data_IF_516823246622
#
_entry.id   IF_516823246622
#
_cell.length_a   1.000
_cell.length_b   1.000
_cell.length_c   1.000
_cell.angle_alpha   90.00
_cell.angle_beta   90.00
_cell.angle_gamma   90.00
#
_symmetry.space_group_name_H-M   'P 1'
#
loop_
_entity.id
_entity.type
_entity.pdbx_description
1 polymer ?
#
# COMPACT_ATOMS: atom_id res chain seq x y z
N UNK A 1 36.61 -0.32 -63.19
CA UNK A 1 37.30 -0.64 -62.48
C UNK A 1 36.27 -1.47 -61.31
N UNK A 2 36.79 -2.49 -60.28
CA UNK A 2 37.74 -3.42 -60.97
C UNK A 2 37.95 -4.76 -59.62
N UNK A 3 37.70 -6.02 -59.21
CA UNK A 3 36.86 -7.07 -58.74
C UNK A 3 36.90 -6.89 -57.65
N UNK A 4 35.74 -8.26 -57.27
CA UNK A 4 34.82 -8.80 -56.31
C UNK A 4 36.01 -9.66 -55.07
N UNK A 5 35.54 -9.69 -53.40
CA UNK A 5 35.82 -9.97 -52.45
C UNK A 5 35.73 -11.53 -52.34
N UNK A 6 36.71 -12.59 -52.58
CA UNK A 6 36.72 -13.48 -52.24
C UNK A 6 36.00 -14.42 -51.43
N UNK A 7 35.52 -15.60 -51.42
CA UNK A 7 35.19 -16.21 -49.89
C UNK A 7 36.64 -17.14 -49.60
N UNK A 8 37.29 -17.13 -48.67
CA UNK A 8 38.09 -17.95 -48.35
C UNK A 8 37.53 -18.88 -47.09
N UNK A 9 37.28 -20.01 -47.20
CA UNK A 9 36.93 -21.25 -45.90
C UNK A 9 38.50 -21.56 -45.62
N UNK A 10 38.82 -21.86 -44.61
CA UNK A 10 39.78 -22.72 -44.00
C UNK A 10 39.76 -23.11 -43.22
N UNK A 11 40.41 -24.07 -42.48
CA UNK A 11 40.21 -25.70 -42.41
C UNK A 11 40.25 -26.27 -41.04
N UNK A 12 39.52 -27.51 -40.40
CA UNK A 12 39.55 -27.97 -39.53
C UNK A 12 41.29 -28.38 -38.99
N UNK A 13 41.33 -28.16 -37.88
CA UNK A 13 42.55 -28.77 -36.60
C UNK A 13 42.22 -29.79 -36.11
N UNK A 14 41.97 -30.84 -36.11
CA UNK A 14 41.75 -32.21 -35.06
C UNK A 14 43.26 -32.28 -34.39
N UNK A 15 43.45 -31.78 -33.26
CA UNK A 15 44.31 -32.76 -32.52
C UNK A 15 43.70 -33.46 -31.47
N UNK A 16 44.20 -34.72 -30.99
CA UNK A 16 44.06 -35.93 -30.26
C UNK A 16 44.08 -35.14 -28.57
N UNK A 17 42.74 -35.92 -27.97
CA UNK A 17 42.58 -36.89 -26.59
C UNK A 17 43.72 -37.49 -26.39
N UNK A 18 44.17 -37.76 -25.13
CA UNK A 18 44.84 -38.49 -24.58
C UNK A 18 43.75 -39.38 -23.23
N UNK A 19 44.43 -40.42 -23.36
CA UNK A 19 42.84 -41.33 -22.42
C UNK A 19 43.30 -41.16 -20.90
N UNK A 20 42.42 -41.80 -20.39
CA UNK A 20 42.07 -41.51 -18.64
C UNK A 20 42.95 -42.49 -17.98
N UNK A 21 43.54 -42.15 -16.68
CA UNK A 21 43.45 -43.30 -15.64
C UNK A 21 42.56 -43.47 -14.75
N UNK A 22 41.01 -44.24 -14.74
CA UNK A 22 40.38 -44.62 -13.80
C UNK A 22 40.99 -44.56 -12.50
N UNK A 23 40.81 -43.66 -11.54
CA UNK A 23 40.46 -44.42 -9.98
C UNK A 23 40.00 -43.48 -9.36
N UNK A 24 39.31 -44.48 -8.58
CA UNK A 24 38.39 -43.47 -7.07
C UNK A 24 36.75 -43.20 -7.04
N UNK A 25 35.76 -44.26 -7.10
CA UNK A 25 34.96 -44.23 -6.69
C UNK A 25 34.49 -43.97 -4.99
N UNK A 26 33.34 -43.86 -4.77
CA UNK A 26 32.74 -42.50 -3.83
C UNK A 26 33.03 -42.86 -2.01
N UNK A 27 33.78 -41.50 -1.89
CA UNK A 27 33.93 -41.51 -0.22
C UNK A 27 32.58 -40.86 0.38
N UNK A 28 31.89 -41.91 1.04
CA UNK A 28 30.53 -41.26 1.69
C UNK A 28 29.66 -40.15 1.96
N UNK A 29 28.69 -40.39 0.60
CA UNK A 29 27.64 -39.21 1.64
C UNK A 29 27.72 -38.64 3.50
N UNK A 30 27.84 -37.47 3.56
CA UNK A 30 27.52 -37.12 4.83
C UNK A 30 26.48 -35.47 4.51
N UNK A 31 25.53 -35.13 4.19
CA UNK A 31 24.88 -34.49 3.61
C UNK A 31 24.55 -33.66 5.04
N UNK A 32 25.05 -32.93 5.39
CA UNK A 32 24.66 -32.29 6.13
C UNK A 32 23.20 -31.14 6.01
N UNK A 33 22.41 -31.27 6.88
CA UNK A 33 20.91 -30.89 6.50
C UNK A 33 21.32 -29.37 6.10
N UNK A 34 20.64 -28.95 4.88
CA UNK A 34 20.93 -27.62 4.15
C UNK A 34 20.39 -26.63 4.91
N UNK A 35 21.09 -26.50 5.79
CA UNK A 35 20.18 -24.96 6.92
C UNK A 35 20.35 -23.55 5.54
N UNK A 36 19.53 -23.72 5.04
CA UNK A 36 19.20 -22.25 4.06
C UNK A 36 18.76 -21.18 5.26
N UNK A 37 19.01 -20.26 5.43
CA UNK A 37 18.99 -19.46 6.21
C UNK A 37 17.21 -18.61 5.81
N UNK A 38 16.59 -18.80 6.30
CA UNK A 38 14.88 -18.47 6.16
C UNK A 38 15.14 -16.44 5.51
N UNK A 39 14.82 -16.64 4.77
CA UNK A 39 14.91 -15.81 3.59
C UNK A 39 13.81 -14.64 4.53
N UNK A 40 14.06 -13.23 4.72
CA UNK A 40 13.50 -12.03 5.35
C UNK A 40 12.74 -11.73 4.55
N UNK A 41 12.57 -11.94 3.35
CA UNK A 41 11.27 -11.42 2.29
C UNK A 41 10.43 -12.58 2.55
N UNK A 42 10.59 -13.41 2.94
CA UNK A 42 9.45 -14.75 3.16
C UNK A 42 9.05 -14.55 4.29
N UNK A 43 9.64 -14.15 5.21
CA UNK A 43 8.77 -13.37 6.67
C UNK A 43 8.21 -12.37 6.32
N UNK A 44 8.23 -11.45 5.59
CA UNK A 44 7.82 -9.98 5.57
C UNK A 44 6.59 -10.26 4.90
N UNK A 45 6.35 -11.61 3.71
CA UNK A 45 5.49 -12.30 3.02
C UNK A 45 4.22 -12.57 3.92
N UNK A 46 4.80 -13.14 5.01
CA UNK A 46 3.77 -14.05 5.88
C UNK A 46 3.00 -12.96 6.75
N UNK A 47 4.23 -11.66 7.24
CA UNK A 47 3.58 -10.84 7.82
C UNK A 47 2.75 -9.98 7.07
N UNK A 48 2.67 -9.67 6.35
CA UNK A 48 1.84 -9.00 5.19
C UNK A 48 0.27 -9.92 5.20
N UNK A 49 0.65 -11.14 5.07
CA UNK A 49 -0.36 -12.10 5.16
C UNK A 49 -1.22 -11.91 6.41
N UNK A 50 -0.25 -12.13 7.95
CA UNK A 50 -0.93 -11.71 9.08
C UNK A 50 -1.83 -11.00 9.32
N UNK A 51 -1.88 -9.38 8.33
CA UNK A 51 -2.75 -8.62 9.02
C UNK A 51 -4.26 -9.28 7.91
N UNK A 52 -4.45 -10.24 6.89
CA UNK A 52 -5.87 -10.67 6.71
C UNK A 52 -5.97 -11.42 7.42
N UNK A 53 -5.49 -12.29 8.02
CA UNK A 53 -5.66 -13.38 8.99
C UNK A 53 -6.35 -12.64 10.36
N UNK A 54 -6.12 -11.77 11.08
CA UNK A 54 -5.76 -11.28 11.96
C UNK A 54 -7.58 -10.39 11.43
N UNK A 55 -8.29 -9.81 10.18
CA UNK A 55 -8.96 -9.44 10.74
C UNK A 55 -10.05 -10.31 10.07
N UNK A 56 -9.92 -11.37 9.63
CA UNK A 56 -10.60 -12.92 9.73
C UNK A 56 -11.04 -13.31 11.11
N UNK A 57 -10.12 -13.29 11.67
CA UNK A 57 -10.28 -13.73 13.38
C UNK A 57 -10.94 -13.06 14.28
N UNK A 58 -11.00 -11.93 14.38
CA UNK A 58 -11.45 -10.94 14.98
C UNK A 58 -12.92 -10.67 14.45
N UNK A 59 -13.05 -10.87 13.30
CA UNK A 59 -14.63 -10.86 12.30
C UNK A 59 -15.36 -12.21 12.96
N UNK A 60 -14.31 -13.24 13.17
CA UNK A 60 -15.10 -14.54 13.68
C UNK A 60 -15.56 -14.64 15.06
N UNK A 61 -15.01 -13.22 15.77
CA UNK A 61 -14.66 -14.03 17.18
C UNK A 61 -15.96 -12.96 17.85
N UNK A 62 -16.27 -11.79 17.48
CA UNK A 62 -17.26 -10.47 17.47
C UNK A 62 -18.54 -10.43 17.06
N UNK A 63 -18.98 -10.99 15.60
CA UNK A 63 -20.30 -11.46 14.77
C UNK A 63 -20.12 -10.24 14.16
N UNK A 64 -19.97 -11.42 12.80
CA UNK A 64 -19.99 -10.70 11.24
C UNK A 64 -21.11 -9.63 11.14
N UNK A 65 -21.68 -9.80 12.11
CA UNK A 65 -23.41 -8.60 11.93
C UNK A 65 -23.18 -7.16 12.63
N UNK A 66 -21.88 -7.05 13.15
CA UNK A 66 -21.86 -5.18 13.52
C UNK A 66 -20.18 -5.09 12.75
N UNK A 67 -19.81 -5.73 11.76
CA UNK A 67 -19.00 -5.20 10.89
C UNK A 67 -19.71 -4.77 9.44
N UNK A 68 -19.22 -3.47 9.24
CA UNK A 68 -19.41 -2.76 8.50
C UNK A 68 -18.35 -2.25 7.72
N UNK A 69 -17.92 -2.90 6.19
CA UNK A 69 -16.78 -2.25 5.23
C UNK A 69 -16.74 -0.94 4.96
N UNK A 70 -15.76 -0.85 5.05
CA UNK A 70 -15.74 1.18 5.28
C UNK A 70 -15.65 1.32 4.05
N UNK A 71 -15.95 0.79 2.84
CA UNK A 71 -16.41 1.34 1.34
C UNK A 71 -17.50 0.04 0.77
N UNK A 72 -18.60 0.74 0.17
CA UNK A 72 -19.57 -0.45 -0.03
C UNK A 72 -20.63 0.66 -1.85
N UNK A 73 -20.79 -0.25 -2.61
CA UNK A 73 -21.29 0.39 -3.76
C UNK A 73 -21.03 1.66 -3.75
N UNK A 74 -19.96 1.90 -4.35
CA UNK A 74 -19.08 3.07 -4.56
C UNK A 74 -19.02 3.76 -3.50
N UNK A 75 -19.05 4.16 -2.61
CA UNK A 75 -19.15 5.32 -1.45
C UNK A 75 -18.66 4.81 -0.24
N UNK A 76 -17.89 5.71 0.64
CA UNK A 76 -17.01 5.38 1.82
C UNK A 76 -18.58 5.45 2.84
N UNK A 77 -18.07 4.64 3.78
CA UNK A 77 -19.20 4.35 4.99
C UNK A 77 -18.60 5.43 5.64
N UNK A 78 -20.00 5.74 6.48
CA UNK A 78 -19.83 7.33 7.18
C UNK A 78 -18.58 7.29 8.16
N UNK A 79 -18.09 6.20 9.17
CA UNK A 79 -17.01 6.42 9.05
C UNK A 79 -15.48 6.11 8.84
N UNK A 80 -15.57 5.82 7.47
CA UNK A 80 -14.75 5.81 6.33
C UNK A 80 -14.25 7.51 6.04
N UNK A 81 -15.77 8.20 6.17
CA UNK A 81 -15.47 9.56 5.19
C UNK A 81 -15.07 10.52 6.80
N UNK A 82 -15.19 9.92 7.81
CA UNK A 82 -14.80 11.14 9.09
C UNK A 82 -13.02 10.42 8.77
N UNK A 83 -12.57 8.67 8.66
CA UNK A 83 -10.89 8.95 8.69
C UNK A 83 -10.34 9.46 7.70
N UNK A 84 -11.05 9.40 6.48
CA UNK A 84 -10.46 10.75 5.25
C UNK A 84 -10.43 12.22 5.70
N UNK A 85 -11.52 12.67 6.60
CA UNK A 85 -11.79 13.71 6.53
C UNK A 85 -10.39 14.31 7.54
N UNK A 86 -10.01 13.31 8.67
CA UNK A 86 -9.07 13.44 9.50
C UNK A 86 -7.58 13.59 8.94
N UNK A 87 -7.61 12.19 8.23
CA UNK A 87 -6.48 12.03 7.19
C UNK A 87 -6.17 13.82 6.48
N UNK A 88 -7.08 14.24 5.88
CA UNK A 88 -7.14 15.17 5.09
C UNK A 88 -6.64 16.32 5.91
N UNK A 89 -7.09 16.49 7.32
CA UNK A 89 -6.38 17.90 8.11
C UNK A 89 -5.12 17.14 7.98
N UNK A 90 -4.81 16.47 8.29
CA UNK A 90 -3.31 15.92 9.11
C UNK A 90 -1.88 16.10 7.72
N UNK A 91 -2.92 15.49 6.34
CA UNK A 91 -1.53 15.31 5.62
C UNK A 91 -1.40 16.78 4.61
N UNK A 92 -2.81 17.29 4.59
CA UNK A 92 -2.67 18.93 3.59
C UNK A 92 -2.88 19.78 4.50
N UNK A 93 -2.22 19.59 5.74
CA UNK A 93 -1.99 21.01 6.20
C UNK A 93 -1.10 21.88 5.98
N UNK A 94 -1.56 23.29 5.74
CA UNK A 94 -1.35 24.48 5.10
C UNK A 94 -1.21 24.34 3.71
N UNK A 95 -1.97 23.95 2.91
CA UNK A 95 -2.86 23.48 1.87
C UNK A 95 -4.23 24.06 2.04
N UNK A 96 -5.09 23.22 3.38
CA UNK A 96 -6.51 23.67 3.58
C UNK A 96 -6.56 25.28 3.59
N UNK A 97 -8.29 25.65 3.54
CA UNK A 97 -8.06 27.42 3.98
C UNK A 97 -8.41 26.93 5.23
N UNK A 98 -8.48 28.28 5.84
CA UNK A 98 -8.54 28.80 7.29
C UNK A 98 -9.54 29.17 7.64
N UNK A 99 -10.58 29.62 6.93
CA UNK A 99 -11.71 30.03 6.84
C UNK A 99 -12.99 29.03 7.60
N UNK A 100 -13.54 28.95 7.93
CA UNK A 100 -14.33 27.50 8.80
C UNK A 100 -15.26 27.35 7.55
N UNK A 101 -15.86 27.60 6.94
CA UNK A 101 -16.68 27.43 6.01
C UNK A 101 -16.66 27.40 4.52
N UNK A 102 -14.62 27.59 4.08
CA UNK A 102 -13.88 27.28 3.10
C UNK A 102 -12.91 25.51 3.40
N UNK A 103 -12.87 25.85 4.64
CA UNK A 103 -12.32 24.39 5.03
C UNK A 103 -13.41 23.13 4.76
N UNK A 104 -14.43 23.46 4.93
CA UNK A 104 -15.37 22.13 5.26
C UNK A 104 -15.99 22.08 3.89
N UNK A 105 -15.99 23.33 3.07
CA UNK A 105 -16.62 23.10 1.85
C UNK A 105 -15.13 22.55 0.85
N UNK A 106 -13.99 22.49 1.20
CA UNK A 106 -12.69 22.23 0.85
C UNK A 106 -12.61 20.35 1.02
N UNK A 107 -13.06 20.04 2.21
CA UNK A 107 -12.72 18.89 2.92
C UNK A 107 -13.76 17.88 2.60
N UNK A 108 -14.98 18.43 2.25
CA UNK A 108 -16.67 17.58 1.96
C UNK A 108 -15.81 17.51 0.33
N UNK A 109 -15.52 18.53 -0.77
CA UNK A 109 -14.64 18.19 -2.14
C UNK A 109 -14.10 17.23 -1.76
N UNK A 110 -12.97 17.18 -0.99
CA UNK A 110 -11.94 16.48 -1.02
C UNK A 110 -12.35 14.95 -0.55
N UNK A 111 -13.17 14.47 0.34
CA UNK A 111 -14.02 13.18 0.59
C UNK A 111 -14.72 12.98 -1.45
N UNK A 112 -15.07 13.60 -1.44
CA UNK A 112 -15.83 13.21 -3.11
C UNK A 112 -14.71 12.80 -4.06
N UNK A 113 -13.86 13.48 -4.25
CA UNK A 113 -12.38 12.70 -5.20
C UNK A 113 -12.04 11.55 -4.45
N UNK A 114 -11.80 11.21 -3.10
CA UNK A 114 -11.30 10.53 -2.39
C UNK A 114 -12.01 8.86 -2.98
N UNK A 115 -13.24 9.05 -2.72
CA UNK A 115 -14.40 8.19 -3.43
C UNK A 115 -14.70 8.06 -5.09
N UNK A 116 -14.01 9.17 -5.60
CA UNK A 116 -13.80 9.26 -7.08
C UNK A 116 -12.55 8.04 -7.19
N UNK A 117 -11.38 8.30 -6.53
CA UNK A 117 -10.40 7.55 -6.94
C UNK A 117 -10.08 6.29 -6.49
N UNK A 118 -10.97 5.99 -5.28
CA UNK A 118 -11.40 4.58 -4.55
C UNK A 118 -12.45 3.65 -5.89
N UNK A 119 -12.85 4.75 -6.59
CA UNK A 119 -14.18 3.65 -7.59
C UNK A 119 -13.24 3.20 -8.93
N UNK A 120 -12.33 4.11 -8.99
CA UNK A 120 -10.90 4.10 -10.09
C UNK A 120 -10.37 2.79 -9.97
N UNK A 121 -9.75 2.38 -8.39
CA UNK A 121 -8.81 1.43 -8.43
C UNK A 121 -9.29 -0.25 -8.58
N UNK A 122 -8.74 -1.20 -9.04
CA UNK A 122 -8.91 -2.15 -9.15
C UNK A 122 -9.64 -2.76 -7.76
N UNK A 123 -10.53 -3.96 -8.35
CA UNK A 123 -11.69 -4.34 -7.19
C UNK A 123 -10.75 -4.87 -6.13
N UNK A 124 -10.01 -5.80 -6.28
CA UNK A 124 -9.17 -6.83 -5.43
C UNK A 124 -8.63 -4.72 -4.18
N UNK A 125 -7.98 -3.92 -5.27
CA UNK A 125 -7.56 -3.33 -4.48
C UNK A 125 -8.51 -2.57 -3.35
N UNK A 126 -9.67 -2.14 -4.31
CA UNK A 126 -11.31 -1.62 -3.52
C UNK A 126 -11.52 -2.58 -1.91
N UNK A 127 -11.42 -4.07 -2.34
CA UNK A 127 -11.67 -4.46 -1.15
C UNK A 127 -10.56 -4.82 -0.07
N UNK A 128 -9.30 -4.51 -0.45
CA UNK A 128 -8.15 -4.68 0.80
C UNK A 128 -8.47 -2.95 1.65
N UNK A 129 -8.72 -1.99 0.91
CA UNK A 129 -9.26 -0.48 1.39
C UNK A 129 -10.50 -1.55 2.27
N UNK A 130 -12.03 -1.45 1.47
CA UNK A 130 -12.59 -1.78 2.71
C UNK A 130 -12.64 -2.64 4.16
N UNK A 131 -11.29 -3.63 3.68
CA UNK A 131 -11.29 -4.32 4.47
C UNK A 131 -10.16 -3.41 5.95
N UNK A 132 -9.66 -2.57 5.74
CA UNK A 132 -8.49 -1.33 6.44
C UNK A 132 -9.59 -1.09 7.17
N UNK A 133 -10.61 0.17 6.26
CA UNK A 133 -11.41 0.90 6.87
C UNK A 133 -12.33 0.25 7.83
N UNK A 134 -12.92 -0.96 7.31
CA UNK A 134 -13.50 -2.36 8.35
C UNK A 134 -12.89 -2.47 9.73
N UNK A 135 -11.69 -2.69 9.68
CA UNK A 135 -10.68 -2.70 10.90
C UNK A 135 -10.63 -1.62 11.64
N UNK A 136 -10.10 -0.53 11.07
CA UNK A 136 -10.37 1.09 12.23
C UNK A 136 -11.63 1.59 12.28
N UNK A 137 -12.63 0.72 11.75
CA UNK A 137 -14.23 0.94 12.43
C UNK A 137 -14.16 0.09 13.95
N UNK A 138 -13.60 -1.10 13.92
CA UNK A 138 -13.74 -2.35 14.96
C UNK A 138 -13.32 -1.22 16.42
N UNK A 139 -14.14 -1.73 17.46
CA UNK A 139 -13.55 -0.47 18.77
C UNK A 139 -12.20 -1.25 19.24
N UNK A 140 -11.73 -2.80 19.53
CA UNK A 140 -10.39 -3.28 20.15
C UNK A 140 -9.93 -2.80 18.93
N UNK A 141 -9.74 -2.72 17.63
CA UNK A 141 -8.58 -2.41 16.49
C UNK A 141 -8.17 -1.02 16.45
N UNK A 142 -9.53 -0.08 16.35
CA UNK A 142 -9.27 1.31 16.45
C UNK A 142 -8.45 1.72 17.64
N UNK A 143 -8.70 1.41 19.05
CA UNK A 143 -8.00 1.72 20.10
C UNK A 143 -6.65 1.06 20.01
N UNK A 144 -6.36 0.05 19.77
CA UNK A 144 -5.37 -0.06 19.28
C UNK A 144 -4.28 0.55 18.57
N UNK A 145 -4.63 0.59 17.32
CA UNK A 145 -3.88 1.34 16.04
C UNK A 145 -3.81 2.52 16.35
N UNK A 146 -4.56 3.35 16.80
CA UNK A 146 -4.79 4.83 16.90
C UNK A 146 -5.48 5.57 18.17
N UNK A 147 -5.41 4.91 19.18
CA UNK A 147 -6.30 4.62 20.61
C UNK A 147 -7.22 6.18 20.80
N UNK A 148 -8.22 5.90 19.51
CA UNK A 148 -9.36 6.62 19.34
C UNK A 148 -10.25 5.56 20.34
N UNK A 149 -10.78 6.05 21.26
CA UNK A 149 -11.58 5.60 22.23
C UNK A 149 -13.27 5.45 21.97
N UNK A 150 -13.38 6.61 20.98
CA UNK A 150 -15.01 6.68 20.40
C UNK A 150 -14.62 6.01 18.94
N UNK A 151 -16.07 5.45 17.86
CA UNK A 151 -16.52 5.68 17.08
C UNK A 151 -15.67 7.28 15.74
N UNK A 152 -14.89 7.01 15.09
CA UNK A 152 -14.61 8.15 14.58
C UNK A 152 -15.67 9.18 14.02
N UNK A 153 -16.98 8.85 13.78
CA UNK A 153 -17.74 9.79 13.22
C UNK A 153 -18.11 10.81 15.19
N UNK A 154 -17.72 10.14 16.38
CA UNK A 154 -18.13 10.84 17.36
C UNK A 154 -16.89 11.53 17.75
N UNK A 155 -15.62 11.45 17.01
CA UNK A 155 -14.39 12.11 17.66
C UNK A 155 -14.72 13.25 17.33
N UNK A 156 -13.90 13.94 18.05
CA UNK A 156 -14.11 15.55 17.77
C UNK A 156 -12.90 15.67 16.56
N UNK A 157 -12.57 16.87 16.10
CA UNK A 157 -11.44 17.33 14.93
C UNK A 157 -9.65 17.00 16.02
N UNK A 158 -10.08 17.68 16.95
CA UNK A 158 -8.41 17.11 17.82
C UNK A 158 -7.98 15.47 18.43
N UNK A 159 -8.79 14.85 18.76
CA UNK A 159 -8.93 13.63 18.84
C UNK A 159 -8.82 13.10 17.54
N UNK A 160 -9.38 12.82 16.82
CA UNK A 160 -9.52 12.25 15.00
C UNK A 160 -7.65 13.02 14.40
N UNK A 161 -7.44 14.11 14.94
CA UNK A 161 -6.24 14.67 13.86
C UNK A 161 -4.97 13.90 14.86
N UNK A 162 -5.18 14.11 16.07
CA UNK A 162 -4.16 12.80 17.41
C UNK A 162 -4.17 11.47 16.85
N UNK A 163 -5.58 10.99 16.25
CA UNK A 163 -5.47 9.40 16.13
C UNK A 163 -4.69 9.51 14.83
N UNK A 164 -4.67 10.10 13.60
CA UNK A 164 -4.30 10.11 12.65
C UNK A 164 -2.70 10.22 12.66
N UNK A 165 -1.82 11.19 13.58
CA UNK A 165 -0.43 11.29 14.07
C UNK A 165 -0.29 10.24 14.75
N UNK A 166 -0.56 9.64 15.57
CA UNK A 166 0.15 8.18 16.27
C UNK A 166 0.51 7.24 15.12
N UNK A 167 -0.60 7.17 14.38
CA UNK A 167 -0.53 6.33 13.22
C UNK A 167 0.90 7.23 12.40
N UNK A 168 1.10 7.94 12.02
CA UNK A 168 2.39 8.34 11.54
C UNK A 168 3.48 8.34 12.54
N UNK A 169 3.38 8.22 13.67
CA UNK A 169 4.59 8.34 14.51
C UNK A 169 4.78 7.53 15.00
N UNK A 170 4.37 5.86 14.63
CA UNK A 170 4.61 4.63 15.40
C UNK A 170 5.84 4.35 15.11
N UNK A 171 6.62 3.05 15.74
CA UNK A 171 7.78 2.25 15.24
C UNK A 171 7.31 0.75 14.46
N UNK A 172 5.92 0.64 14.84
CA UNK A 172 5.23 -0.14 14.54
C UNK A 172 5.06 -0.73 12.70
N UNK A 173 5.35 -1.91 11.90
CA UNK A 173 5.33 -1.94 10.49
C UNK A 173 3.56 -2.05 9.93
N UNK A 174 2.75 -2.31 10.90
CA UNK A 174 1.51 -2.44 10.74
C UNK A 174 0.66 -0.99 10.54
N UNK A 175 0.92 -0.10 12.03
CA UNK A 175 0.56 0.97 11.57
C UNK A 175 0.92 2.10 10.60
N UNK A 176 2.19 1.99 10.64
CA UNK A 176 2.78 2.76 9.27
C UNK A 176 2.44 2.66 8.08
N UNK A 177 1.95 0.77 7.43
CA UNK A 177 1.30 0.77 6.93
C UNK A 177 0.11 1.14 6.23
N UNK A 178 -0.72 1.25 7.58
CA UNK A 178 -2.17 1.78 7.67
C UNK A 178 -1.81 3.47 7.18
N UNK A 179 -0.66 4.47 7.76
CA UNK A 179 -0.76 5.55 7.91
C UNK A 179 -0.30 5.87 6.22
N UNK A 180 -0.04 5.01 5.81
CA UNK A 180 0.84 5.39 4.08
C UNK A 180 -0.30 4.95 3.39
N UNK A 181 -1.00 4.24 3.57
CA UNK A 181 -2.61 3.80 2.71
C UNK A 181 -3.14 4.82 2.59
N UNK A 182 -3.19 5.38 3.71
CA UNK A 182 -3.89 6.61 4.18
C UNK A 182 -4.20 7.52 3.30
N UNK A 183 -2.75 8.29 3.75
CA UNK A 183 -1.63 9.29 3.23
C UNK A 183 -1.83 9.44 1.69
N UNK A 184 -1.54 8.24 1.07
CA UNK A 184 -1.45 8.08 -0.44
C UNK A 184 -2.03 8.09 -1.75
N UNK A 185 -3.65 7.30 -0.64
CA UNK A 185 -4.92 7.53 -1.12
C UNK A 185 -5.30 9.51 -0.92
N UNK A 186 -5.07 10.17 -0.19
CA UNK A 186 -5.36 11.41 0.02
C UNK A 186 -5.07 12.23 -0.80
N UNK A 187 -3.98 11.90 -0.66
CA UNK A 187 -2.63 13.07 -1.91
C UNK A 187 -3.14 12.32 -3.23
N UNK A 188 -3.33 11.20 -3.76
CA UNK A 188 -3.21 10.79 -5.23
C UNK A 188 -4.86 11.91 -5.36
N UNK A 189 -5.76 11.67 -4.58
CA UNK A 189 -6.91 12.47 -4.46
C UNK A 189 -6.87 14.13 -4.82
N UNK A 190 -5.84 13.88 -3.84
CA UNK A 190 -6.03 15.85 -4.20
C UNK A 190 -5.38 16.22 -5.23
N UNK A 191 -4.02 15.39 -5.60
CA UNK A 191 -3.56 15.94 -7.09
C UNK A 191 -4.50 15.35 -8.25
N UNK A 192 -5.24 14.64 -8.41
CA UNK A 192 -6.19 14.20 -10.04
C UNK A 192 -6.96 15.59 -9.90
N UNK A 193 -7.24 16.71 -9.99
CA UNK A 193 -7.98 17.42 -10.22
C UNK A 193 -7.28 18.59 -10.73
N UNK A 194 -7.34 19.29 -11.77
CA UNK A 194 -7.15 20.83 -12.27
C UNK A 194 -6.74 21.82 -11.15
N UNK A 195 -7.82 21.99 -10.61
CA UNK A 195 -8.35 22.68 -9.60
C UNK A 195 -7.06 23.19 -8.39
N UNK A 196 -6.89 22.17 -8.25
CA UNK A 196 -4.90 22.09 -7.65
C UNK A 196 -4.08 22.30 -7.61
N UNK A 197 -3.82 22.38 -9.12
CA UNK A 197 -2.51 22.65 -9.73
C UNK A 197 -2.39 23.90 -9.53
N UNK A 198 -3.36 24.79 -9.96
CA UNK A 198 -3.26 26.46 -9.97
C UNK A 198 -2.52 26.56 -8.35
N UNK A 199 -3.10 26.23 -7.48
CA UNK A 199 -3.09 26.16 -6.07
C UNK A 199 -1.44 26.15 -5.93
N UNK A 200 -0.73 25.12 -7.12
CA UNK A 200 0.47 24.60 -6.65
C UNK A 200 1.67 25.41 -7.45
N UNK A 201 0.99 26.59 -8.41
CA UNK A 201 1.49 27.35 -9.07
C UNK A 201 1.68 26.42 -10.50
N UNK A 202 1.44 25.24 -10.57
CA UNK A 202 1.51 24.41 -11.88
C UNK A 202 0.46 25.26 -12.77
N UNK A 203 0.77 25.94 -14.44
CA UNK A 203 -0.27 26.44 -15.12
C UNK A 203 -1.15 24.89 -15.59
N UNK A 204 -0.84 24.04 -15.47
CA UNK A 204 -1.53 22.63 -16.41
C UNK A 204 -0.41 22.55 -17.42
N UNK A 205 -1.31 21.27 -18.08
CA UNK A 205 -0.26 20.79 -19.38
C UNK A 205 -0.42 21.90 -20.70
N UNK A 206 0.32 22.47 -21.24
CA UNK A 206 0.66 22.78 -22.38
C UNK A 206 0.18 22.39 -23.23
N UNK A 207 -0.53 22.64 -24.50
CA UNK A 207 -0.85 21.60 -25.25
C UNK A 207 0.73 22.31 -26.12
N UNK A 208 1.37 20.51 -26.94
CA UNK A 208 2.48 21.07 -27.72
C UNK A 208 2.14 20.56 -28.81
#
# INVERSE_FOLDING_TARGET
MGRPRMMQHSPAMQRSEPAIPSSLAPKHANAAPNQAPADPRRRRLLKLGAGATAVVAIAGATGAWLWSPGWRNGHLSADGRAVFRATALAVLEGLLPTEAAALAAALDAHLTRVEATLAALPRHTQAELAQLLGLLQLAPARRWLTGLEVPWQQADLPAAHAAIKRLHTADDELRQQVFHALRDLSAASYMATPATWSQMGYPGPTDI
#
